data_IF_144365294410
#
_entry.id   IF_144365294410
#
_cell.length_a   1.000
_cell.length_b   1.000
_cell.length_c   1.000
_cell.angle_alpha   90.00
_cell.angle_beta   90.00
_cell.angle_gamma   90.00
#
_symmetry.space_group_name_H-M   'P 1'
#
loop_
_entity.id
_entity.type
_entity.pdbx_description
1 polymer ?
#
# COMPACT_ATOMS: atom_id res chain seq x y z
N UNK A 1 -10.60 2.90 41.89
CA UNK A 1 -10.50 2.97 40.08
C UNK A 1 -11.80 2.08 40.00
N UNK A 2 -12.37 2.91 38.86
CA UNK A 2 -13.33 2.42 38.39
C UNK A 2 -13.61 1.01 37.08
N UNK A 3 -14.08 0.27 37.35
CA UNK A 3 -13.70 -1.05 36.43
C UNK A 3 -13.43 -0.38 34.88
N UNK A 4 -13.70 0.65 34.30
CA UNK A 4 -13.16 1.14 33.31
C UNK A 4 -12.13 1.58 33.25
N UNK A 5 -11.35 2.20 34.30
CA UNK A 5 -9.84 2.78 34.06
C UNK A 5 -9.27 1.50 34.24
N UNK A 6 -9.74 0.76 34.97
CA UNK A 6 -8.99 -0.92 34.90
C UNK A 6 -8.27 -1.88 33.83
N UNK A 7 -9.66 -1.64 32.78
CA UNK A 7 -9.45 -2.22 32.41
C UNK A 7 -9.30 -1.47 30.32
N UNK A 8 -8.83 -0.20 30.82
CA UNK A 8 -8.42 0.98 29.39
C UNK A 8 -6.92 0.81 29.58
N UNK A 9 -6.44 0.80 31.22
CA UNK A 9 -4.78 1.04 31.68
C UNK A 9 -4.01 -0.45 31.04
N UNK A 10 -5.32 -1.74 31.02
CA UNK A 10 -4.66 -3.11 31.14
C UNK A 10 -4.59 -2.82 29.28
N UNK A 11 -5.33 -2.69 28.66
CA UNK A 11 -4.94 -2.75 27.19
C UNK A 11 -4.19 -2.04 26.30
N UNK A 12 -3.60 -0.07 26.81
CA UNK A 12 -2.46 0.54 27.17
C UNK A 12 -1.00 -0.25 27.32
N UNK A 13 -1.11 -1.09 28.53
CA UNK A 13 -0.12 -1.51 28.51
C UNK A 13 0.16 -3.21 27.94
N UNK A 14 -0.83 -3.66 27.07
CA UNK A 14 -0.97 -4.44 26.43
C UNK A 14 0.22 -3.82 24.93
N UNK A 15 -0.57 -2.99 24.82
CA UNK A 15 0.01 -1.89 23.39
C UNK A 15 1.55 -1.34 23.70
N UNK A 16 1.41 -0.93 24.61
CA UNK A 16 3.15 -0.95 25.43
C UNK A 16 4.10 -1.72 25.22
N UNK A 17 3.76 -3.14 25.70
CA UNK A 17 4.52 -4.21 25.64
C UNK A 17 4.71 -5.04 24.20
N UNK A 18 3.53 -4.64 23.39
CA UNK A 18 3.78 -5.21 21.93
C UNK A 18 4.59 -4.60 21.19
N UNK A 19 4.33 -2.90 21.26
CA UNK A 19 5.57 -2.22 20.76
C UNK A 19 7.14 -1.88 21.37
N UNK A 20 6.98 -2.53 22.39
CA UNK A 20 8.22 -2.29 23.01
C UNK A 20 8.88 -3.64 22.10
N UNK A 21 8.42 -5.02 22.45
CA UNK A 21 8.89 -6.09 21.69
C UNK A 21 9.37 -5.67 20.11
N UNK A 22 8.66 -5.12 19.40
CA UNK A 22 8.70 -4.94 18.31
C UNK A 22 9.80 -3.55 17.57
N UNK A 23 9.91 -2.90 18.89
CA UNK A 23 10.99 -1.49 18.42
C UNK A 23 12.10 -2.22 19.22
N UNK A 24 12.04 -3.08 19.93
CA UNK A 24 13.51 -3.79 20.53
C UNK A 24 14.18 -2.16 21.06
N UNK A 25 13.86 -1.49 22.08
CA UNK A 25 14.40 -0.03 22.09
C UNK A 25 16.41 0.19 22.37
N UNK A 26 16.77 -0.92 22.81
CA UNK A 26 17.89 -1.61 23.38
C UNK A 26 19.09 -1.60 22.09
N UNK A 27 18.06 -2.00 20.41
CA UNK A 27 18.66 -2.59 19.75
C UNK A 27 18.63 -1.37 18.88
N UNK A 28 17.55 -0.64 18.66
CA UNK A 28 17.32 0.44 18.21
C UNK A 28 17.94 1.78 18.77
N UNK A 29 18.13 1.94 19.51
CA UNK A 29 19.33 2.87 20.62
C UNK A 29 20.67 2.71 19.81
N UNK A 30 21.06 1.33 20.15
CA UNK A 30 22.75 1.08 19.32
C UNK A 30 22.54 1.36 18.04
N UNK A 31 21.63 1.04 16.88
CA UNK A 31 21.47 0.80 15.28
C UNK A 31 21.82 2.60 15.39
N UNK A 32 20.88 3.28 15.95
CA UNK A 32 20.91 5.04 16.34
C UNK A 32 22.02 5.58 16.28
N UNK A 33 22.82 5.24 17.58
CA UNK A 33 24.24 5.32 17.26
C UNK A 33 25.26 5.17 16.21
N UNK A 34 25.17 3.85 16.07
CA UNK A 34 25.79 3.39 14.89
C UNK A 34 25.78 4.51 13.53
N UNK A 35 24.29 4.88 13.10
CA UNK A 35 23.87 5.86 11.76
C UNK A 35 24.60 7.37 12.41
N UNK A 36 24.51 7.69 13.78
CA UNK A 36 24.67 9.03 13.69
C UNK A 36 26.65 9.07 13.77
N UNK A 37 26.99 8.02 14.03
CA UNK A 37 28.87 7.74 12.99
C UNK A 37 29.03 8.19 12.18
N UNK A 38 27.94 7.11 11.26
CA UNK A 38 28.39 7.49 10.06
C UNK A 38 27.83 8.77 9.66
N UNK A 39 26.94 9.30 9.76
CA UNK A 39 26.62 10.69 9.62
C UNK A 39 27.29 11.70 10.26
N UNK A 40 28.60 11.64 10.92
CA UNK A 40 29.22 12.24 11.43
C UNK A 40 30.96 12.09 10.66
N UNK A 41 30.85 11.22 9.60
CA UNK A 41 31.87 10.48 8.63
C UNK A 41 32.20 11.66 7.51
N UNK A 42 32.73 12.70 6.92
CA UNK A 42 32.67 13.58 5.82
C UNK A 42 32.50 12.98 4.64
N UNK A 43 33.18 11.66 4.61
CA UNK A 43 32.95 10.58 3.18
C UNK A 43 31.84 10.51 2.76
N UNK A 44 30.67 10.58 3.81
CA UNK A 44 28.81 9.86 3.59
C UNK A 44 28.70 11.09 2.75
N UNK A 45 28.87 12.19 2.66
CA UNK A 45 28.50 13.56 1.81
C UNK A 45 29.01 13.43 0.28
N UNK A 46 30.05 12.82 0.20
CA UNK A 46 30.24 12.28 -1.63
C UNK A 46 29.33 11.87 -1.96
N UNK A 47 28.39 10.82 -1.88
CA UNK A 47 27.61 10.13 -2.84
C UNK A 47 25.89 10.78 -1.51
N UNK A 48 25.24 11.94 -2.80
CA UNK A 48 24.19 12.31 -1.68
C UNK A 48 23.12 11.55 -1.78
N UNK A 49 22.56 10.06 -2.38
CA UNK A 49 21.81 9.13 -2.08
C UNK A 49 21.86 8.16 -1.33
N UNK A 50 23.54 8.18 -0.89
CA UNK A 50 23.29 7.29 0.10
C UNK A 50 23.66 7.74 1.40
N UNK A 51 23.73 9.53 1.55
CA UNK A 51 23.00 10.32 2.55
C UNK A 51 22.21 10.23 2.69
N UNK A 52 21.30 10.88 1.85
CA UNK A 52 19.83 10.41 1.52
C UNK A 52 19.15 9.56 2.76
N UNK A 53 19.64 8.43 2.08
CA UNK A 53 19.07 6.95 2.69
C UNK A 53 19.13 6.88 4.18
N UNK A 54 20.45 6.88 4.96
CA UNK A 54 21.39 7.30 6.02
C UNK A 54 20.25 8.01 6.48
N UNK A 55 20.04 9.37 6.43
CA UNK A 55 19.37 10.75 7.35
C UNK A 55 18.31 10.32 7.22
N UNK A 56 17.46 9.53 6.29
CA UNK A 56 16.05 9.05 6.25
C UNK A 56 15.90 7.78 7.40
N UNK A 57 16.54 7.13 7.47
CA UNK A 57 16.97 5.62 7.89
C UNK A 57 16.91 6.56 9.56
N UNK A 58 18.08 7.15 9.96
CA UNK A 58 18.02 7.68 11.31
C UNK A 58 16.41 8.90 12.24
N UNK A 59 16.24 9.87 11.29
CA UNK A 59 15.45 10.13 11.40
C UNK A 59 14.02 9.30 11.90
N UNK A 60 13.70 8.13 11.16
CA UNK A 60 12.60 7.51 11.56
C UNK A 60 12.43 6.61 12.21
N UNK A 61 13.87 6.04 12.88
CA UNK A 61 14.27 5.40 14.15
C UNK A 61 14.22 6.59 15.06
N UNK A 62 15.12 7.58 15.37
CA UNK A 62 14.55 8.78 16.07
C UNK A 62 13.35 9.31 16.51
N UNK A 63 12.42 9.48 15.40
CA UNK A 63 11.24 9.68 15.89
C UNK A 63 10.01 8.50 16.63
N UNK A 64 10.85 7.24 15.79
CA UNK A 64 9.83 6.03 16.66
C UNK A 64 10.39 6.00 17.78
N UNK A 65 11.61 6.17 18.46
CA UNK A 65 11.86 6.12 19.62
C UNK A 65 11.27 7.23 20.59
N UNK A 66 11.77 8.40 20.31
CA UNK A 66 10.76 10.12 20.49
C UNK A 66 9.71 9.59 21.22
N UNK A 67 8.41 8.84 20.27
CA UNK A 67 7.04 8.55 20.18
C UNK A 67 6.73 7.43 21.06
N UNK A 68 7.61 6.66 21.17
CA UNK A 68 7.34 5.57 22.21
C UNK A 68 7.82 6.25 23.84
N UNK A 69 9.02 6.87 24.26
CA UNK A 69 9.54 7.40 25.03
C UNK A 69 8.39 8.14 25.01
N UNK A 70 7.69 9.28 24.35
CA UNK A 70 7.08 10.05 25.26
C UNK A 70 5.39 9.46 25.32
N UNK A 71 5.03 8.73 24.77
CA UNK A 71 4.02 7.83 24.70
C UNK A 71 3.55 6.97 26.30
N UNK A 72 4.92 6.38 26.78
CA UNK A 72 5.38 6.03 28.03
C UNK A 72 5.13 7.04 28.71
N UNK A 73 5.72 7.97 29.01
CA UNK A 73 5.91 8.92 30.14
C UNK A 73 4.62 9.55 30.38
N UNK A 74 3.64 9.62 29.33
CA UNK A 74 2.45 10.66 29.15
C UNK A 74 1.55 9.42 30.17
N UNK A 75 1.66 8.12 29.72
CA UNK A 75 1.02 6.94 29.98
C UNK A 75 1.40 6.99 31.77
N UNK A 76 2.69 6.73 32.52
CA UNK A 76 2.44 6.73 33.47
C UNK A 76 2.24 8.29 34.31
N UNK A 77 2.61 9.44 33.89
CA UNK A 77 2.13 10.46 34.39
C UNK A 77 0.51 10.65 34.52
N UNK A 78 -0.23 10.24 33.59
CA UNK A 78 -2.07 9.66 33.67
C UNK A 78 -2.23 9.00 34.63
N UNK A 79 -1.20 7.51 34.94
CA UNK A 79 -1.95 6.49 35.87
C UNK A 79 -1.13 7.13 37.17
N UNK A 80 -0.32 8.23 37.41
CA UNK A 80 -0.17 8.97 38.65
C UNK A 80 -1.19 9.63 39.20
N UNK A 81 -1.64 10.88 38.17
CA UNK A 81 -2.48 11.73 38.62
C UNK A 81 -4.34 11.53 38.81
N UNK A 82 -4.61 9.98 38.04
CA UNK A 82 -5.50 9.29 38.58
C UNK A 82 -5.56 8.68 40.23
N UNK A 83 -4.23 8.07 40.70
CA UNK A 83 -3.69 7.76 41.49
C UNK A 83 -4.02 8.94 42.53
N UNK A 84 -3.28 10.15 42.59
CA UNK A 84 -3.83 11.47 43.27
C UNK A 84 -4.94 11.74 43.15
N UNK A 85 -5.68 11.80 42.53
CA UNK A 85 -7.56 12.20 42.52
C UNK A 85 -8.34 11.55 42.83
N UNK A 86 -8.04 9.63 42.95
CA UNK A 86 -8.67 9.02 44.06
C UNK A 86 -8.26 9.34 45.51
N UNK A 87 -7.02 9.19 45.44
CA UNK A 87 -6.49 9.92 47.12
C UNK A 87 -7.76 11.00 47.69
N UNK A 88 -7.29 12.14 46.60
CA UNK A 88 -7.76 13.09 47.28
C UNK A 88 -9.33 13.49 47.19
N UNK A 89 -9.78 12.12 46.03
CA UNK A 89 -11.36 11.99 46.09
C UNK A 89 -12.37 13.27 44.99
N UNK A 90 -11.79 14.16 44.11
CA UNK A 90 -11.64 14.96 43.34
C UNK A 90 -12.24 14.73 42.15
N UNK A 91 -13.09 14.59 41.80
CA UNK A 91 -14.12 13.80 40.84
C UNK A 91 -13.84 14.52 39.57
N UNK A 92 -13.54 15.77 39.45
CA UNK A 92 -13.54 16.55 38.27
C UNK A 92 -12.21 16.54 38.03
N UNK A 93 -11.11 16.16 38.29
CA UNK A 93 -9.82 15.93 38.14
C UNK A 93 -9.60 14.16 37.58
N UNK A 94 -10.55 13.05 38.16
CA UNK A 94 -10.65 12.00 37.49
C UNK A 94 -11.60 11.82 36.52
N UNK A 95 -12.33 13.00 36.00
CA UNK A 95 -13.09 12.97 34.97
C UNK A 95 -12.05 13.44 33.98
N UNK A 96 -11.10 14.68 33.94
CA UNK A 96 -10.12 14.98 32.90
C UNK A 96 -8.94 14.12 32.77
N UNK A 97 -8.46 13.49 33.40
CA UNK A 97 -7.71 12.28 33.89
C UNK A 97 -7.88 11.05 32.84
N UNK A 98 -9.48 10.82 32.92
CA UNK A 98 -10.22 9.44 32.16
C UNK A 98 -10.06 10.20 30.63
N UNK A 99 -10.51 11.14 30.03
CA UNK A 99 -10.51 11.94 28.68
C UNK A 99 -8.92 11.71 28.15
N UNK A 100 -8.08 12.05 29.16
CA UNK A 100 -6.37 11.99 28.69
C UNK A 100 -6.33 10.46 28.45
N UNK A 101 -6.88 9.45 29.70
CA UNK A 101 -6.05 8.42 29.29
C UNK A 101 -6.78 7.75 28.39
N UNK A 102 -8.21 8.32 27.59
CA UNK A 102 -8.90 7.99 26.47
C UNK A 102 -7.96 8.15 24.97
N UNK A 103 -7.53 9.28 24.83
CA UNK A 103 -6.66 9.97 24.06
C UNK A 103 -5.71 8.90 23.87
N UNK A 104 -4.58 8.91 25.14
CA UNK A 104 -3.46 7.78 24.85
C UNK A 104 -3.45 6.54 24.88
N UNK A 105 -5.06 6.03 25.02
CA UNK A 105 -4.85 4.90 24.44
C UNK A 105 -5.23 4.84 22.52
N UNK A 106 -6.30 5.93 22.09
CA UNK A 106 -5.87 5.85 21.12
C UNK A 106 -4.56 6.17 20.21
N UNK A 107 -3.48 6.95 20.53
CA UNK A 107 -2.59 7.23 20.27
C UNK A 107 -1.61 5.91 20.08
N UNK A 108 -2.00 4.91 21.25
CA UNK A 108 -1.29 4.05 21.82
C UNK A 108 -1.35 3.05 20.74
N UNK A 109 -3.03 2.82 20.16
CA UNK A 109 -3.45 1.72 19.43
C UNK A 109 -3.12 2.13 18.04
N UNK A 110 -2.97 3.13 17.69
CA UNK A 110 -2.60 3.64 16.34
C UNK A 110 -1.00 3.28 15.98
N UNK A 111 -0.25 4.00 17.00
CA UNK A 111 1.26 3.29 16.84
C UNK A 111 1.18 1.98 16.65
N UNK A 112 0.52 1.14 17.78
CA UNK A 112 0.70 -0.07 17.34
C UNK A 112 0.68 -0.87 15.84
N UNK A 113 -0.38 0.16 15.65
CA UNK A 113 -0.83 -0.20 14.01
C UNK A 113 -0.25 -0.16 13.12
N UNK A 114 0.82 1.18 13.12
CA UNK A 114 1.94 1.38 12.56
C UNK A 114 2.91 0.35 12.44
N UNK A 115 3.41 0.10 13.86
CA UNK A 115 4.41 -1.10 13.72
C UNK A 115 4.09 -2.13 13.24
N UNK A 116 2.76 -2.96 13.17
CA UNK A 116 2.42 -4.00 12.17
C UNK A 116 2.65 -3.95 11.11
N UNK A 117 2.73 -2.58 10.64
CA UNK A 117 2.97 -3.03 8.73
C UNK A 117 4.15 -3.00 8.65
N UNK A 118 4.58 -4.04 8.68
CA UNK A 118 5.94 -4.53 8.30
C UNK A 118 6.67 -5.05 6.91
N UNK A 119 5.37 -5.18 6.17
CA UNK A 119 5.83 -5.74 4.69
C UNK A 119 6.19 -4.90 4.01
N UNK A 120 7.56 -5.49 2.87
CA UNK A 120 7.86 -5.05 2.02
C UNK A 120 7.13 -3.74 1.06
N UNK A 121 6.34 -3.97 0.77
CA UNK A 121 5.39 -2.93 -0.20
C UNK A 121 4.19 -1.62 1.07
N UNK A 122 4.39 -2.25 2.20
CA UNK A 122 3.33 -1.24 3.37
C UNK A 122 4.15 -0.10 3.27
N UNK A 123 5.14 0.45 3.51
CA UNK A 123 5.56 1.61 3.16
C UNK A 123 6.07 2.63 1.50
N UNK A 124 5.15 1.96 0.84
CA UNK A 124 5.06 2.75 -0.91
C UNK A 124 3.64 3.12 -0.71
N UNK A 125 3.73 4.29 -1.33
CA UNK A 125 2.84 4.96 -2.19
C UNK A 125 1.55 3.95 -2.37
N UNK A 126 0.43 4.45 -2.43
CA UNK A 126 -0.91 3.79 -2.98
C UNK A 126 -1.66 4.04 -3.86
N UNK A 127 -1.52 2.92 -5.10
CA UNK A 127 -2.67 3.73 -5.82
C UNK A 127 -4.03 2.86 -5.48
N UNK A 128 -5.40 3.05 -5.73
CA UNK A 128 -6.40 3.49 -5.78
C UNK A 128 -7.45 3.54 -6.93
N UNK A 129 -7.48 2.02 -7.55
CA UNK A 129 -8.55 1.94 -8.72
C UNK A 129 -10.28 1.37 -8.10
N UNK A 130 -10.92 2.22 -8.35
CA UNK A 130 -12.55 2.34 -8.00
C UNK A 130 -13.06 2.14 -9.34
N UNK A 131 -13.95 1.23 -9.47
CA UNK A 131 -14.64 0.45 -10.75
C UNK A 131 -16.01 0.58 -10.35
N UNK A 132 -17.06 1.14 -11.25
CA UNK A 132 -18.16 0.94 -10.69
C UNK A 132 -18.67 -0.17 -11.43
N UNK A 133 -19.43 -0.76 -10.59
CA UNK A 133 -20.15 -2.66 -10.79
C UNK A 133 -21.21 -2.00 -11.84
N UNK A 134 -22.21 -3.89 -11.79
CA UNK A 134 -23.29 -3.63 -12.93
C UNK A 134 -24.05 -3.29 -12.16
N UNK A 135 -24.84 -1.51 -12.30
CA UNK A 135 -26.25 -0.67 -11.64
C UNK A 135 -26.26 0.24 -12.31
N UNK A 136 -25.94 0.66 -13.77
CA UNK A 136 -25.86 1.56 -14.38
C UNK A 136 -25.87 3.00 -13.54
N UNK A 137 -26.52 4.05 -13.74
CA UNK A 137 -26.45 5.38 -13.15
C UNK A 137 -26.12 5.42 -11.54
N UNK A 138 -26.91 4.48 -10.59
CA UNK A 138 -26.32 4.26 -9.21
C UNK A 138 -25.39 3.55 -9.19
N UNK A 139 -24.85 3.04 -9.41
CA UNK A 139 -23.24 2.16 -9.41
C UNK A 139 -22.42 3.75 -9.50
N UNK A 140 -22.65 4.20 -10.69
CA UNK A 140 -21.50 5.12 -10.64
C UNK A 140 -21.88 6.05 -10.11
N UNK A 141 -22.76 6.52 -9.27
CA UNK A 141 -22.92 7.33 -8.11
C UNK A 141 -21.87 6.61 -6.96
N UNK A 142 -22.42 5.50 -6.66
CA UNK A 142 -21.93 5.04 -5.21
C UNK A 142 -20.10 4.59 -5.82
N UNK A 143 -19.85 4.55 -7.12
CA UNK A 143 -18.31 4.47 -7.44
C UNK A 143 -17.84 6.31 -6.89
N UNK A 144 -18.71 7.43 -7.19
CA UNK A 144 -17.75 8.71 -6.84
C UNK A 144 -18.10 8.71 -5.75
N UNK A 145 -18.99 8.22 -4.85
CA UNK A 145 -19.09 8.31 -3.28
C UNK A 145 -17.98 7.91 -2.48
N UNK A 146 -17.19 6.24 -3.16
CA UNK A 146 -16.02 5.89 -2.75
C UNK A 146 -15.15 6.45 -2.69
N UNK A 147 -14.87 7.51 -3.99
CA UNK A 147 -13.86 8.56 -4.38
C UNK A 147 -13.72 9.76 -3.05
N UNK A 148 -14.64 10.35 -3.47
CA UNK A 148 -14.69 11.15 -1.96
C UNK A 148 -14.48 10.51 -0.62
N UNK A 149 -15.09 9.45 -0.28
CA UNK A 149 -14.59 9.14 0.86
C UNK A 149 -13.20 8.36 1.09
N UNK A 150 -12.73 8.12 0.07
CA UNK A 150 -10.86 7.98 0.36
C UNK A 150 -10.56 9.08 0.41
N UNK A 151 -10.85 10.17 -0.82
CA UNK A 151 -9.77 11.32 -0.80
C UNK A 151 -9.96 11.84 0.61
N UNK A 152 -11.39 11.81 1.32
CA UNK A 152 -11.57 12.57 2.47
C UNK A 152 -10.84 11.75 3.83
N UNK A 153 -10.94 10.19 3.87
CA UNK A 153 -9.61 9.67 4.79
C UNK A 153 -8.27 10.15 4.87
N UNK A 154 -7.80 10.40 3.29
CA UNK A 154 -6.24 10.63 2.76
C UNK A 154 -5.61 11.87 3.44
N UNK A 155 -7.05 12.88 3.10
CA UNK A 155 -6.76 14.45 3.26
C UNK A 155 -6.82 14.57 5.44
N UNK A 156 -7.66 13.66 5.50
CA UNK A 156 -7.35 13.64 7.31
C UNK A 156 -6.27 12.70 7.67
N UNK A 157 -5.68 12.56 6.95
CA UNK A 157 -4.24 11.92 7.49
C UNK A 157 -2.99 12.47 7.17
N UNK A 158 -3.08 13.85 6.71
CA UNK A 158 -1.86 14.39 6.13
C UNK A 158 -1.37 13.83 4.89
N UNK A 159 -1.95 12.91 4.18
CA UNK A 159 -1.51 12.45 2.90
C UNK A 159 -1.94 12.79 1.62
N UNK A 160 -1.02 13.03 0.83
CA UNK A 160 -1.37 14.00 -0.83
C UNK A 160 -2.32 13.29 -1.40
N UNK A 161 -3.32 13.51 -2.09
CA UNK A 161 -3.93 12.41 -3.17
C UNK A 161 -3.88 13.31 -4.10
N UNK A 162 -3.71 12.58 -5.14
CA UNK A 162 -3.49 12.59 -6.96
C UNK A 162 -4.40 12.31 -7.29
N UNK A 163 -5.40 12.76 -8.26
CA UNK A 163 -6.21 12.04 -9.21
C UNK A 163 -5.24 11.84 -10.46
N UNK A 164 -5.10 10.73 -10.73
CA UNK A 164 -4.43 10.42 -12.20
C UNK A 164 -5.38 9.90 -13.57
N UNK A 165 -6.33 9.53 -13.06
CA UNK A 165 -7.50 9.21 -13.98
C UNK A 165 -9.16 8.87 -13.63
N UNK A 166 -9.69 9.77 -14.11
CA UNK A 166 -10.81 9.93 -13.57
C UNK A 166 -12.02 9.53 -14.96
N UNK A 167 -13.06 8.64 -15.20
CA UNK A 167 -14.10 8.52 -16.43
C UNK A 167 -15.48 9.18 -15.67
N UNK A 168 -15.87 9.85 -16.14
CA UNK A 168 -17.19 10.39 -15.35
C UNK A 168 -18.16 9.40 -16.07
N UNK A 169 -19.53 9.20 -15.51
CA UNK A 169 -20.56 8.48 -15.98
C UNK A 169 -21.16 9.48 -16.88
N UNK A 170 -22.68 8.87 -17.35
CA UNK A 170 -23.13 9.51 -18.46
C UNK A 170 -24.12 10.11 -17.99
N UNK A 171 -24.62 10.18 -17.28
CA UNK A 171 -25.55 10.90 -15.87
C UNK A 171 -24.98 11.74 -15.25
N UNK A 172 -24.46 10.41 -14.04
CA UNK A 172 -24.10 11.21 -12.73
C UNK A 172 -22.81 9.96 -12.17
N UNK A 173 -21.83 10.49 -11.23
CA UNK A 173 -21.10 9.49 -11.06
C UNK A 173 -19.99 9.36 -11.72
N UNK A 174 -19.07 8.31 -11.37
CA UNK A 174 -18.13 8.21 -12.19
C UNK A 174 -18.19 6.61 -12.28
N UNK A 175 -17.61 6.30 -13.92
CA UNK A 175 -17.40 5.19 -14.07
C UNK A 175 -15.71 4.17 -13.65
N UNK A 176 -14.85 4.56 -13.91
CA UNK A 176 -13.93 4.61 -13.12
C UNK A 176 -13.27 5.46 -12.89
N UNK A 177 -12.51 5.32 -11.53
CA UNK A 177 -11.44 6.28 -11.10
C UNK A 177 -9.87 5.86 -10.35
N UNK A 178 -8.92 6.36 -10.97
CA UNK A 178 -7.67 6.19 -10.38
C UNK A 178 -6.88 7.29 -9.62
N UNK A 179 -6.57 6.62 -8.56
CA UNK A 179 -6.45 7.72 -7.30
C UNK A 179 -5.30 7.38 -6.87
N UNK A 180 -3.45 8.27 -6.58
CA UNK A 180 -2.72 8.29 -6.36
C UNK A 180 -2.54 8.91 -4.62
N UNK A 181 -2.34 8.13 -3.75
CA UNK A 181 -2.42 8.67 -2.08
C UNK A 181 -0.89 8.21 -1.71
N UNK A 182 -0.08 9.61 -1.81
CA UNK A 182 0.90 9.47 -1.70
C UNK A 182 1.65 9.88 -0.06
N UNK A 183 1.85 8.98 1.06
CA UNK A 183 1.94 9.66 2.19
C UNK A 183 2.79 8.44 2.84
N UNK A 184 3.03 8.41 4.27
CA UNK A 184 3.68 7.37 5.76
C UNK A 184 3.06 6.22 5.62
N UNK A 185 2.98 4.98 4.51
CA UNK A 185 2.27 3.83 5.00
C UNK A 185 0.82 3.47 4.21
N UNK A 186 0.80 4.17 3.08
CA UNK A 186 -0.17 4.45 2.61
C UNK A 186 -0.73 3.39 2.16
N UNK A 187 -0.06 2.54 1.01
CA UNK A 187 -0.27 0.80 1.05
C UNK A 187 -0.56 0.23 2.10
N UNK A 188 0.09 0.30 3.38
CA UNK A 188 -0.55 -0.94 4.17
C UNK A 188 -1.57 -0.54 4.95
N UNK A 189 -1.96 0.81 5.32
CA UNK A 189 -3.60 1.00 5.76
C UNK A 189 -4.68 0.46 4.54
N UNK A 190 -4.13 0.53 3.51
CA UNK A 190 -5.27 0.71 2.54
C UNK A 190 -5.44 -0.89 1.70
N UNK A 191 -4.25 -1.83 2.00
CA UNK A 191 -4.29 -2.86 1.64
C UNK A 191 -5.31 -3.94 1.52
N UNK A 192 -6.33 -3.87 2.97
CA UNK A 192 -7.25 -4.58 3.35
C UNK A 192 -8.38 -3.70 2.76
N UNK A 193 -8.50 -2.66 1.55
CA UNK A 193 -9.76 -2.10 0.95
C UNK A 193 -9.84 -2.78 -0.12
N UNK A 194 -8.90 -3.39 -0.69
CA UNK A 194 -9.41 -4.47 -2.05
C UNK A 194 -10.68 -5.38 -1.73
N UNK A 195 -11.74 -5.15 -2.74
CA UNK A 195 -12.60 -5.87 -2.37
C UNK A 195 -13.93 -5.06 -3.43
N UNK A 196 -15.36 -5.92 -3.24
CA UNK A 196 -16.48 -5.16 -3.39
C UNK A 196 -16.83 -4.20 -2.51
N UNK A 197 -17.14 -3.07 -2.49
CA UNK A 197 -18.15 -2.77 -1.54
C UNK A 197 -19.71 -2.37 -2.21
N UNK A 198 -20.61 -2.81 -0.89
CA UNK A 198 -21.66 -3.03 -1.32
C UNK A 198 -22.70 -2.04 -0.86
N UNK A 199 -23.58 -1.05 -2.03
CA UNK A 199 -24.07 -0.01 -1.22
C UNK A 199 -25.94 -0.34 -1.42
N UNK A 200 -26.65 0.24 -0.42
CA UNK A 200 -28.50 -0.44 -0.17
C UNK A 200 -28.84 0.93 0.19
N UNK A 201 -29.51 1.37 -1.10
CA UNK A 201 -30.05 3.01 -0.33
C UNK A 201 -31.77 3.22 -1.33
N UNK A 202 -32.10 3.96 -1.11
CA UNK A 202 -33.45 4.11 -2.15
C UNK A 202 -32.51 5.60 -3.06
N UNK A 203 -33.02 4.87 -4.36
CA UNK A 203 -31.97 5.69 -5.25
C UNK A 203 -33.34 7.26 -5.59
N UNK A 204 -32.25 8.16 -5.54
CA UNK A 204 -32.55 9.34 -6.04
C UNK A 204 -32.97 9.48 -7.80
N UNK A 205 -32.66 8.06 -8.53
CA UNK A 205 -32.30 8.57 -9.94
C UNK A 205 -33.47 7.44 -10.44
N UNK A 206 -34.20 6.82 -9.56
CA UNK A 206 -35.73 5.98 -9.62
C UNK A 206 -36.49 6.48 -9.94
N UNK A 207 -37.11 7.21 -10.25
CA UNK A 207 -38.92 7.92 -10.05
C UNK A 207 -39.68 7.08 -9.35
N UNK A 208 -39.57 5.91 -9.07
CA UNK A 208 -40.76 5.17 -8.04
C UNK A 208 -39.94 5.01 -7.09
N UNK A 209 -39.22 5.45 -6.87
CA UNK A 209 -38.50 5.67 -5.28
C UNK A 209 -37.65 4.04 -4.45
N UNK A 210 -37.67 3.06 -5.63
CA UNK A 210 -37.55 1.76 -5.06
C UNK A 210 -35.99 1.84 -4.56
N UNK A 211 -35.96 0.66 -3.51
CA UNK A 211 -34.74 0.51 -2.86
C UNK A 211 -33.80 -0.46 -4.16
N UNK A 212 -32.34 -0.03 -4.19
CA UNK A 212 -31.75 -0.32 -5.24
C UNK A 212 -30.46 -0.91 -3.77
N UNK A 213 -29.90 -1.89 -4.82
CA UNK A 213 -28.21 -2.49 -4.16
C UNK A 213 -27.16 -2.19 -5.52
N UNK A 214 -26.22 -1.57 -5.24
CA UNK A 214 -25.66 -1.36 -5.77
C UNK A 214 -24.15 -1.72 -5.53
N UNK A 215 -23.20 -1.88 -6.36
CA UNK A 215 -22.17 -2.52 -6.47
C UNK A 215 -20.81 -1.54 -6.48
N UNK A 216 -19.71 -1.28 -6.05
CA UNK A 216 -18.30 -0.73 -6.72
C UNK A 216 -17.15 -1.85 -6.40
N UNK A 217 -16.31 -2.02 -7.40
CA UNK A 217 -15.09 -2.65 -6.93
C UNK A 217 -13.88 -1.45 -6.38
N UNK A 218 -13.27 -1.84 -5.65
CA UNK A 218 -12.02 -1.29 -5.15
C UNK A 218 -10.60 -1.94 -4.98
N UNK A 219 -9.86 -1.39 -5.81
CA UNK A 219 -8.60 -2.49 -5.85
C UNK A 219 -7.18 -1.56 -5.71
N UNK A 220 -6.17 -1.78 -4.46
CA UNK A 220 -5.19 -1.31 -3.71
C UNK A 220 -4.45 -1.80 -4.51
N UNK A 221 -2.94 -1.23 -4.89
CA UNK A 221 -1.93 -1.79 -5.04
C UNK A 221 -0.87 -0.68 -4.78
N UNK A 222 0.40 -1.35 -4.45
CA UNK A 222 1.85 -0.17 -4.46
C UNK A 222 2.71 0.14 -5.34
N UNK A 223 2.27 1.44 -4.83
CA UNK A 223 3.09 2.68 -6.46
C UNK A 223 4.77 2.51 -6.11
N UNK A 224 5.06 1.19 -6.61
CA UNK A 224 6.58 1.00 -6.96
C UNK A 224 7.08 1.78 -8.29
N UNK A 225 8.03 2.58 -8.07
CA UNK A 225 8.97 3.21 -8.84
C UNK A 225 10.02 2.31 -9.71
N UNK A 226 9.36 1.23 -10.22
CA UNK A 226 9.85 -0.05 -11.14
C UNK A 226 10.35 0.81 -12.69
N UNK A 227 11.70 1.76 -12.68
CA UNK A 227 12.17 1.60 -14.10
C UNK A 227 12.85 0.32 -14.20
N UNK A 228 12.19 -0.48 -14.87
CA UNK A 228 13.02 -1.50 -15.38
C UNK A 228 14.53 -0.95 -15.72
N UNK A 229 15.27 -1.38 -15.07
CA UNK A 229 17.13 -1.45 -15.47
C UNK A 229 17.21 -2.55 -15.63
N UNK A 230 17.39 -3.36 -17.23
CA UNK A 230 17.96 -4.00 -17.46
C UNK A 230 19.33 -4.20 -17.64
N UNK A 231 20.24 -4.21 -16.90
CA UNK A 231 21.30 -4.56 -17.22
C UNK A 231 22.24 -5.70 -17.38
N UNK A 232 22.53 -5.87 -18.92
CA UNK A 232 22.73 -6.85 -19.74
C UNK A 232 24.35 -7.21 -18.94
N UNK A 233 24.73 -8.53 -18.42
CA UNK A 233 26.42 -8.58 -18.15
C UNK A 233 26.63 -9.44 -19.82
N UNK A 234 27.67 -8.71 -19.83
CA UNK A 234 28.51 -9.61 -20.97
C UNK A 234 28.43 -11.00 -21.19
N UNK A 235 28.72 -11.41 -20.02
CA UNK A 235 29.13 -12.97 -19.52
C UNK A 235 28.39 -13.87 -20.02
N UNK A 236 26.63 -13.32 -19.72
CA UNK A 236 25.57 -14.23 -20.05
C UNK A 236 25.25 -14.47 -21.66
N UNK A 237 25.85 -13.91 -22.10
CA UNK A 237 25.46 -13.48 -24.03
C UNK A 237 26.41 -14.24 -24.59
N UNK A 238 26.05 -15.51 -25.19
CA UNK A 238 27.08 -16.15 -26.03
C UNK A 238 26.85 -15.71 -27.26
N UNK A 239 28.25 -15.54 -27.63
CA UNK A 239 28.11 -14.32 -29.63
C UNK A 239 28.54 -15.26 -30.23
N UNK A 240 27.73 -15.93 -31.15
CA UNK A 240 28.38 -17.30 -32.41
C UNK A 240 28.23 -16.27 -34.05
N UNK A 241 29.04 -15.96 -34.67
CA UNK A 241 29.48 -15.39 -35.64
C UNK A 241 29.33 -16.40 -36.75
N UNK A 242 28.52 -16.12 -37.93
CA UNK A 242 28.42 -17.19 -38.99
C UNK A 242 28.10 -16.39 -40.72
N UNK A 243 28.29 -17.05 -41.20
CA UNK A 243 27.90 -16.87 -42.79
C UNK A 243 26.35 -16.45 -43.35
N UNK A 244 26.17 -14.89 -43.37
CA UNK A 244 24.60 -14.47 -43.55
C UNK A 244 24.14 -15.52 -44.56
N UNK A 245 22.76 -15.87 -44.66
CA UNK A 245 21.96 -16.47 -45.62
C UNK A 245 20.83 -15.58 -45.83
N UNK A 246 21.40 -16.10 -48.00
CA UNK A 246 20.70 -15.03 -48.45
C UNK A 246 21.09 -14.83 -50.20
N UNK A 247 20.22 -14.56 -51.04
CA UNK A 247 20.65 -14.52 -52.52
C UNK A 247 21.73 -13.03 -52.85
N UNK A 248 22.61 -13.10 -52.73
CA UNK A 248 23.33 -12.21 -53.09
C UNK A 248 25.30 -12.21 -52.99
N UNK A 249 25.93 -11.27 -53.75
CA UNK A 249 27.33 -11.42 -54.69
C UNK A 249 28.40 -12.19 -53.53
N UNK A 250 29.73 -12.67 -53.69
CA UNK A 250 30.63 -12.81 -53.32
C UNK A 250 30.93 -12.62 -51.96
N UNK A 251 30.38 -11.13 -51.64
CA UNK A 251 30.51 -10.70 -50.33
C UNK A 251 29.57 -11.74 -49.14
N UNK A 252 29.06 -12.06 -49.47
CA UNK A 252 27.84 -13.04 -48.58
C UNK A 252 28.40 -14.60 -48.17
N UNK A 253 29.41 -14.85 -49.29
CA UNK A 253 29.56 -16.46 -49.89
C UNK A 253 31.09 -16.91 -48.59
N UNK A 254 31.82 -15.36 -49.07
CA UNK A 254 33.09 -15.72 -48.08
C UNK A 254 33.44 -14.83 -46.69
N UNK A 255 32.25 -14.06 -46.53
CA UNK A 255 32.71 -13.21 -44.71
C UNK A 255 31.43 -13.57 -43.89
N UNK A 256 32.04 -14.06 -42.87
CA UNK A 256 31.01 -13.86 -41.72
C UNK A 256 30.88 -13.02 -41.22
N UNK A 257 30.09 -12.04 -41.76
CA UNK A 257 29.24 -11.06 -41.09
C UNK A 257 27.76 -10.97 -40.49
N UNK A 258 27.43 -12.53 -40.15
CA UNK A 258 26.23 -12.48 -39.41
C UNK A 258 26.33 -12.95 -38.14
N UNK A 259 25.52 -12.11 -37.31
CA UNK A 259 25.66 -12.47 -35.44
C UNK A 259 24.39 -13.02 -35.27
N UNK A 260 24.79 -14.20 -34.10
CA UNK A 260 23.78 -14.92 -33.08
C UNK A 260 24.09 -14.11 -31.84
N UNK A 261 23.28 -13.57 -31.02
CA UNK A 261 23.69 -13.68 -29.23
C UNK A 261 22.54 -14.04 -29.10
N UNK A 262 22.74 -15.15 -27.73
CA UNK A 262 21.90 -15.85 -26.91
C UNK A 262 22.37 -15.90 -25.71
N UNK A 263 20.86 -14.71 -24.91
CA UNK A 263 21.02 -14.69 -23.65
C UNK A 263 20.63 -16.13 -23.14
N UNK A 264 21.97 -16.54 -21.66
CA UNK A 264 21.63 -18.08 -21.62
C UNK A 264 20.94 -17.64 -20.06
N UNK A 265 20.74 -17.14 -19.83
CA UNK A 265 20.10 -17.45 -18.07
C UNK A 265 18.04 -16.89 -18.78
N UNK A 266 17.98 -16.22 -19.88
CA UNK A 266 16.45 -16.42 -20.15
C UNK A 266 16.38 -16.97 -21.88
N UNK A 267 17.62 -17.94 -21.98
CA UNK A 267 16.85 -18.52 -23.46
C UNK A 267 17.05 -17.89 -24.69
N UNK A 268 16.49 -16.46 -24.57
CA UNK A 268 16.47 -15.46 -25.82
C UNK A 268 17.63 -15.45 -26.91
N UNK A 269 17.07 -15.90 -28.02
CA UNK A 269 17.95 -16.14 -29.40
C UNK A 269 17.74 -14.89 -29.93
N UNK A 270 18.55 -14.16 -30.37
CA UNK A 270 18.38 -12.82 -31.26
C UNK A 270 19.35 -12.71 -32.60
N UNK A 271 19.30 -12.89 -33.78
CA UNK A 271 20.07 -12.70 -35.23
C UNK A 271 19.95 -11.64 -35.86
N UNK A 272 21.17 -11.12 -35.97
CA UNK A 272 21.34 -9.75 -37.40
C UNK A 272 22.31 -9.65 -38.26
N UNK A 273 22.08 -10.26 -39.76
CA UNK A 273 22.39 -10.06 -41.25
C UNK A 273 22.49 -8.80 -42.09
N UNK A 274 21.29 -7.31 -41.33
CA UNK A 274 21.30 -7.02 -42.31
C UNK A 274 21.90 -6.08 -42.72
N UNK A 275 23.52 -5.73 -42.28
CA UNK A 275 24.32 -5.07 -42.71
C UNK A 275 25.54 -5.59 -42.92
N UNK A 276 26.38 -5.33 -44.11
CA UNK A 276 27.85 -5.92 -44.88
C UNK A 276 28.75 -5.84 -43.74
N UNK A 277 28.63 -5.36 -42.68
CA UNK A 277 29.86 -5.31 -41.51
C UNK A 277 29.52 -6.07 -40.22
N UNK A 278 30.36 -6.59 -39.86
CA UNK A 278 29.68 -7.40 -38.35
C UNK A 278 29.76 -6.89 -37.50
N UNK A 279 30.48 -5.83 -36.68
CA UNK A 279 29.97 -4.41 -35.55
C UNK A 279 29.31 -3.98 -35.93
N UNK A 280 28.53 -3.39 -37.03
CA UNK A 280 27.35 -2.98 -36.95
C UNK A 280 26.23 -4.16 -36.79
N UNK A 281 26.41 -5.33 -37.17
CA UNK A 281 25.17 -6.56 -36.99
C UNK A 281 25.29 -6.54 -35.63
N UNK A 282 26.97 -6.75 -34.69
CA UNK A 282 26.59 -6.93 -33.41
C UNK A 282 26.32 -5.86 -32.73
N UNK A 283 26.46 -4.93 -32.91
CA UNK A 283 26.03 -3.94 -32.37
C UNK A 283 24.09 -3.80 -32.30
N UNK A 284 23.76 -3.92 -33.16
CA UNK A 284 22.33 -4.30 -33.78
C UNK A 284 21.58 -5.30 -33.17
N UNK A 285 22.41 -6.10 -32.97
CA UNK A 285 22.26 -7.44 -32.16
C UNK A 285 21.83 -7.29 -31.09
N UNK A 286 22.65 -6.61 -30.13
CA UNK A 286 22.51 -5.89 -28.52
C UNK A 286 21.13 -5.02 -28.48
N UNK A 287 21.23 -4.30 -29.61
CA UNK A 287 20.27 -3.92 -29.22
C UNK A 287 18.68 -4.62 -29.59
N UNK A 288 18.37 -5.65 -30.33
CA UNK A 288 17.40 -6.50 -30.46
C UNK A 288 17.57 -6.62 -29.58
N UNK A 289 18.70 -7.70 -28.48
CA UNK A 289 18.54 -8.08 -27.39
C UNK A 289 17.95 -7.61 -26.21
N UNK A 290 18.38 -6.39 -26.09
CA UNK A 290 17.80 -5.37 -25.04
C UNK A 290 16.27 -5.17 -25.16
N UNK A 291 16.06 -5.11 -26.21
CA UNK A 291 14.25 -5.27 -26.32
C UNK A 291 13.91 -5.94 -26.24
N UNK A 292 14.27 -7.21 -26.91
CA UNK A 292 13.64 -8.80 -26.63
C UNK A 292 13.46 -8.69 -25.07
N UNK A 293 14.55 -8.60 -24.60
CA UNK A 293 14.68 -9.13 -22.70
C UNK A 293 13.67 -7.88 -21.92
N UNK A 294 13.60 -6.60 -22.26
CA UNK A 294 12.59 -5.88 -21.80
C UNK A 294 11.12 -6.55 -22.67
N UNK A 295 10.83 -6.50 -23.43
CA UNK A 295 9.75 -7.42 -24.22
C UNK A 295 9.46 -8.63 -23.47
N UNK A 296 10.10 -9.13 -23.23
CA UNK A 296 9.85 -10.39 -21.93
C UNK A 296 9.77 -10.39 -20.62
N UNK A 297 10.29 -9.25 -20.04
CA UNK A 297 10.25 -8.85 -18.88
C UNK A 297 8.71 -8.09 -18.35
N UNK A 298 8.43 -7.35 -19.30
CA UNK A 298 7.34 -6.58 -19.59
C UNK A 298 6.15 -7.80 -20.01
N UNK A 299 6.32 -8.69 -20.72
CA UNK A 299 5.35 -9.64 -20.34
C UNK A 299 5.11 -10.83 -19.57
N UNK A 300 6.29 -11.04 -18.88
CA UNK A 300 5.99 -11.58 -17.62
C UNK A 300 5.25 -10.58 -16.88
N UNK A 301 5.23 -9.81 -16.60
CA UNK A 301 4.75 -8.26 -15.48
C UNK A 301 3.37 -8.39 -15.75
N UNK A 302 3.06 -8.56 -17.26
CA UNK A 302 1.68 -8.63 -17.62
C UNK A 302 1.23 -9.92 -17.00
N UNK A 303 1.41 -10.80 -17.51
CA UNK A 303 1.47 -12.20 -17.03
C UNK A 303 0.87 -12.19 -15.46
N UNK A 304 1.88 -11.71 -14.58
CA UNK A 304 1.64 -11.84 -13.01
C UNK A 304 -0.14 -10.50 -12.61
N UNK A 305 0.40 -9.58 -13.35
CA UNK A 305 -0.88 -8.70 -13.26
C UNK A 305 -1.75 -8.98 -14.05
N UNK A 306 -1.95 -10.03 -14.98
CA UNK A 306 -3.02 -10.62 -15.70
C UNK A 306 -3.86 -11.94 -14.34
N UNK A 307 -2.63 -12.46 -14.06
CA UNK A 307 -2.72 -13.52 -12.76
C UNK A 307 -3.45 -12.97 -11.46
N UNK A 308 -2.71 -11.61 -10.97
CA UNK A 308 -3.49 -11.09 -10.12
C UNK A 308 -5.44 -10.34 -10.39
N UNK A 309 -5.32 -10.40 -11.60
CA UNK A 309 -6.63 -9.59 -12.36
C UNK A 309 -7.55 -10.77 -12.31
N UNK A 310 -6.98 -11.81 -12.69
CA UNK A 310 -7.98 -12.35 -12.66
C UNK A 310 -7.98 -13.67 -11.01
N UNK A 311 -7.55 -13.39 -10.25
CA UNK A 311 -7.58 -13.70 -8.53
C UNK A 311 -8.65 -12.55 -8.46
N UNK A 312 -9.16 -11.40 -9.36
CA UNK A 312 -10.09 -10.38 -9.20
C UNK A 312 -11.57 -11.33 -9.07
N UNK A 313 -12.47 -11.36 -7.76
CA UNK A 313 -13.82 -11.75 -7.89
C UNK A 313 -14.40 -10.96 -8.23
N UNK A 314 -15.28 -11.66 -9.40
CA UNK A 314 -15.82 -10.27 -9.71
C UNK A 314 -17.20 -9.86 -9.20
N UNK A 315 -17.44 -8.83 -9.98
CA UNK A 315 -18.04 -7.38 -8.92
C UNK A 315 -19.29 -7.83 -9.18
N UNK A 316 -19.84 -8.88 -8.37
CA UNK A 316 -20.99 -9.53 -8.17
C UNK A 316 -21.57 -9.72 -7.02
N UNK A 317 -22.85 -10.47 -7.14
CA UNK A 317 -23.35 -10.45 -5.68
C UNK A 317 -22.51 -12.10 -4.70
N UNK A 318 -22.35 -11.75 -4.04
CA UNK A 318 -21.70 -12.87 -2.61
C UNK A 318 -19.82 -12.37 -2.57
N UNK A 319 -19.16 -11.33 -2.91
CA UNK A 319 -17.85 -11.39 -3.09
C UNK A 319 -17.86 -10.34 -2.24
N UNK A 320 -18.59 -9.41 -1.68
CA UNK A 320 -19.01 -8.42 -0.72
C UNK A 320 -18.08 -7.77 0.12
N UNK A 321 -17.09 -7.23 0.73
CA UNK A 321 -16.17 -7.34 1.49
C UNK A 321 -16.59 -6.41 2.58
N UNK A 322 -17.94 -5.10 2.46
CA UNK A 322 -17.99 -4.38 3.27
C UNK A 322 -19.76 -4.22 2.60
N UNK A 323 -20.87 -3.66 3.28
CA UNK A 323 -22.33 -3.58 2.92
C UNK A 323 -22.56 -2.29 3.75
N UNK A 324 -23.03 -1.36 3.17
CA UNK A 324 -23.38 0.14 3.38
C UNK A 324 -24.82 0.48 3.49
N UNK A 325 -25.83 0.15 4.31
CA UNK A 325 -27.25 0.24 4.27
C UNK A 325 -27.63 1.49 4.51
N UNK A 326 -28.30 2.42 4.04
CA UNK A 326 -28.74 3.68 4.33
C UNK A 326 -30.18 3.96 5.09
N UNK A 327 -30.92 2.91 4.44
CA UNK A 327 -31.99 2.62 4.52
C UNK A 327 -33.00 1.04 4.59
N UNK A 328 -33.65 0.60 5.36
CA UNK A 328 -34.80 1.31 6.11
C UNK A 328 -33.86 1.31 7.68
N UNK A 329 -32.88 1.15 7.88
CA UNK A 329 -31.75 1.47 8.93
C UNK A 329 -30.57 1.75 8.38
N UNK A 330 -29.77 2.08 9.10
CA UNK A 330 -28.50 2.91 9.37
C UNK A 330 -27.47 2.07 9.36
N UNK A 331 -26.66 1.99 8.87
CA UNK A 331 -25.90 0.53 9.63
C UNK A 331 -24.58 0.38 8.18
N UNK A 332 -23.07 0.57 8.80
CA UNK A 332 -22.40 0.19 7.58
C UNK A 332 -21.54 -1.32 8.40
N UNK A 333 -21.67 -2.39 7.79
CA UNK A 333 -20.81 -3.63 8.45
C UNK A 333 -19.56 -4.38 7.46
N UNK A 334 -18.63 -4.50 8.08
CA UNK A 334 -17.45 -5.12 7.65
C UNK A 334 -17.66 -6.81 7.30
N UNK A 335 -17.91 -7.41 6.65
CA UNK A 335 -18.33 -9.01 6.81
C UNK A 335 -17.39 -9.84 6.71
N UNK A 336 -15.66 -9.16 6.57
CA UNK A 336 -14.90 -9.95 7.64
C UNK A 336 -14.48 -9.94 8.69
N UNK A 337 -14.48 -8.62 9.25
CA UNK A 337 -14.30 -8.60 10.91
C UNK A 337 -15.50 -8.33 11.97
N UNK A 338 -16.88 -8.66 11.25
CA UNK A 338 -18.06 -7.92 11.77
C UNK A 338 -18.18 -7.20 12.75
N UNK A 339 -17.25 -6.12 12.38
CA UNK A 339 -17.41 -5.18 13.13
C UNK A 339 -18.25 -3.78 12.46
N UNK A 340 -19.64 -3.42 12.90
CA UNK A 340 -20.29 -2.47 12.47
C UNK A 340 -20.63 -0.88 13.11
N UNK A 341 -20.83 -0.23 12.28
CA UNK A 341 -21.27 1.43 12.81
C UNK A 341 -22.32 1.70 12.28
N UNK A 342 -23.03 2.59 13.05
CA UNK A 342 -24.28 2.86 13.30
C UNK A 342 -24.51 4.11 12.65
N UNK A 343 -23.26 4.67 11.79
CA UNK A 343 -23.34 5.89 11.58
C UNK A 343 -22.97 6.03 10.11
N UNK A 344 -23.15 5.63 9.07
CA UNK A 344 -23.08 5.84 7.74
C UNK A 344 -22.36 6.93 7.24
N UNK A 345 -22.81 8.43 7.42
CA UNK A 345 -22.65 9.37 6.87
C UNK A 345 -21.20 9.74 7.47
N UNK A 346 -20.70 9.25 9.12
CA UNK A 346 -19.44 9.60 9.24
C UNK A 346 -18.06 9.11 8.82
N UNK A 347 -18.61 7.67 8.34
CA UNK A 347 -17.99 6.66 7.50
C UNK A 347 -17.85 7.11 5.81
N UNK A 348 -18.60 7.31 5.61
CA UNK A 348 -18.42 8.38 4.14
C UNK A 348 -17.99 9.73 3.84
N UNK A 349 -17.62 9.88 5.40
CA UNK A 349 -16.95 11.08 5.43
C UNK A 349 -15.37 11.06 5.46
N UNK A 350 -15.21 9.89 5.68
CA UNK A 350 -13.90 9.21 5.81
C UNK A 350 -13.37 8.56 7.29
N UNK A 351 -14.32 8.18 8.23
CA UNK A 351 -14.38 7.55 9.47
C UNK A 351 -13.84 6.30 9.27
N UNK A 352 -12.83 5.62 8.05
CA UNK A 352 -12.68 4.01 8.07
C UNK A 352 -11.56 3.45 8.87
N UNK A 353 -11.09 4.36 10.19
CA UNK A 353 -9.87 3.52 10.75
C UNK A 353 -10.71 2.26 11.52
N UNK A 354 -12.04 2.42 11.85
CA UNK A 354 -12.29 0.87 13.03
C UNK A 354 -11.97 -0.10 12.04
N UNK A 355 -12.42 0.49 10.69
CA UNK A 355 -12.77 -1.17 9.94
C UNK A 355 -11.19 -1.26 9.20
N UNK A 356 -10.19 -0.44 8.98
CA UNK A 356 -9.00 -0.73 8.85
C UNK A 356 -8.15 -1.22 9.80
N UNK A 357 -8.34 -0.81 10.86
CA UNK A 357 -7.60 -1.38 12.31
C UNK A 357 -8.13 -2.41 12.64
N UNK A 358 -9.29 -3.39 12.31
CA UNK A 358 -9.81 -4.42 12.39
C UNK A 358 -9.41 -5.63 11.29
N UNK A 359 -9.55 -4.85 10.56
CA UNK A 359 -9.18 -5.80 8.85
C UNK A 359 -7.11 -6.11 9.30
N UNK A 360 -6.90 -4.94 9.53
CA UNK A 360 -5.43 -5.53 9.98
C UNK A 360 -4.88 -6.45 11.11
N UNK A 361 -6.02 -6.28 12.22
CA UNK A 361 -5.70 -7.12 13.56
C UNK A 361 -5.94 -8.56 13.03
N UNK A 362 -7.12 -8.60 12.16
CA UNK A 362 -7.52 -9.71 11.28
C UNK A 362 -6.29 -10.68 10.56
N UNK A 363 -5.65 -10.18 9.99
CA UNK A 363 -4.78 -10.51 9.18
C UNK A 363 -3.58 -11.31 9.82
N UNK A 364 -3.25 -10.28 10.58
CA UNK A 364 -2.03 -10.64 11.77
C UNK A 364 -2.32 -12.27 12.66
N UNK A 365 -3.92 -12.53 13.02
CA UNK A 365 -4.03 -13.37 14.03
C UNK A 365 -4.48 -14.17 12.83
N UNK A 366 -4.91 -13.95 11.60
CA UNK A 366 -5.24 -15.38 10.98
C UNK A 366 -3.58 -15.69 9.91
N UNK A 367 -2.49 -14.86 10.09
CA UNK A 367 -1.45 -14.71 9.26
C UNK A 367 -0.39 -16.13 10.26
N UNK A 368 -1.07 -16.07 11.11
CA UNK A 368 -0.29 -16.58 12.78
C UNK A 368 -0.12 -18.67 12.49
N UNK A 369 -1.18 -18.83 11.72
CA UNK A 369 -1.46 -20.08 10.71
C UNK A 369 -0.95 -20.72 9.92
N UNK A 370 0.05 -19.71 8.70
CA UNK A 370 0.40 -19.88 7.75
C UNK A 370 1.58 -19.82 7.06
N UNK A 371 2.71 -19.48 8.10
CA UNK A 371 4.28 -18.85 7.85
C UNK A 371 5.27 -19.20 8.54
N UNK A 372 5.32 -20.66 8.02
CA UNK A 372 6.62 -21.69 8.58
C UNK A 372 6.89 -22.25 7.70
#
# INVERSE_FOLDING_TARGET
MSAEIEMLTAKIEQSLELLRRHLDPENTQKRLKLLNAQAEDPNLWNDPAAAQKVMKQRTALEDALTAFDALTTNYTDTKELIALAEEEGDQAMLGEATAELQAIHVHAHQQEMETLLSGEADSCDAYIDINAGAGGTESQDWAQMLERMYMRWANARDMQVEIIHEMSGEEAGIKSATLLIKGKNAHGWLNMESGVHRLVRISPFDSNARRHTSFASVWVYPAIDDSIHIEIIDKDVRVDTYRASGAGGQHINKTDSAVRLTHMPSGIVVQCQSNRSQHKNRATAWNMLRAKLYEAELKKREEETQAKAEAKTDIAWGHQIRSYVLQPYQMVKDLRTQVESSNPTAVLDGDLDEFLTAALAAKIQGGGAGAS
#
